data_IF_489178179993
#
_entry.id   IF_489178179993
#
_cell.length_a   1.000
_cell.length_b   1.000
_cell.length_c   1.000
_cell.angle_alpha   90.00
_cell.angle_beta   90.00
_cell.angle_gamma   90.00
#
_symmetry.space_group_name_H-M   'P 1'
#
loop_
_entity.id
_entity.type
_entity.pdbx_description
1 polymer ?
#
# COMPACT_ATOMS: atom_id res chain seq x y z
N UNK A 1 -12.34 -26.29 -40.51
CA UNK A 1 -12.65 -25.33 -39.72
C UNK A 1 -11.38 -24.65 -39.30
N UNK A 2 -11.71 -23.50 -39.65
CA UNK A 2 -11.16 -22.18 -38.86
C UNK A 2 -9.02 -22.70 -38.54
N UNK A 3 -8.54 -21.67 -39.64
CA UNK A 3 -6.81 -20.97 -39.27
C UNK A 3 -6.75 -20.57 -38.27
N UNK A 4 -6.00 -20.66 -37.31
CA UNK A 4 -5.76 -20.01 -36.05
C UNK A 4 -5.03 -18.89 -36.48
N UNK A 5 -5.48 -17.47 -36.28
CA UNK A 5 -5.15 -16.13 -36.30
C UNK A 5 -4.01 -15.80 -35.70
N UNK A 6 -2.67 -15.54 -36.54
CA UNK A 6 -2.00 -14.33 -36.64
C UNK A 6 -2.13 -12.93 -35.51
N UNK A 7 -2.25 -12.98 -34.63
CA UNK A 7 -2.76 -11.57 -33.60
C UNK A 7 -1.48 -10.66 -33.60
N UNK A 8 -0.96 -9.97 -34.87
CA UNK A 8 -0.17 -9.20 -34.70
C UNK A 8 -0.56 -8.00 -33.55
N UNK A 9 -0.06 -7.35 -32.96
CA UNK A 9 -0.19 -6.46 -31.88
C UNK A 9 1.24 -5.46 -32.46
N UNK A 10 0.90 -3.82 -32.02
CA UNK A 10 1.47 -2.66 -32.34
C UNK A 10 2.01 -2.40 -31.44
N UNK A 11 2.81 -2.33 -30.96
CA UNK A 11 4.03 -1.98 -29.73
C UNK A 11 4.72 -0.08 -30.07
N UNK A 12 4.14 0.99 -29.71
CA UNK A 12 4.49 1.93 -30.05
C UNK A 12 5.59 2.33 -28.60
N UNK A 13 6.97 2.61 -28.95
CA UNK A 13 7.92 2.74 -27.99
C UNK A 13 7.97 4.20 -28.02
N UNK A 14 8.40 4.80 -26.62
CA UNK A 14 8.45 6.30 -26.67
C UNK A 14 10.08 6.33 -25.25
N UNK A 15 10.88 6.92 -26.35
CA UNK A 15 12.17 7.27 -25.13
C UNK A 15 11.80 8.60 -24.43
N UNK A 16 11.93 8.51 -23.08
CA UNK A 16 12.01 9.69 -22.13
C UNK A 16 13.31 9.85 -21.21
N UNK A 17 14.44 9.20 -21.82
CA UNK A 17 15.04 9.64 -21.01
C UNK A 17 15.75 11.04 -21.34
N UNK A 18 16.92 11.75 -20.68
CA UNK A 18 16.93 12.94 -20.90
C UNK A 18 16.12 14.12 -21.16
N UNK A 19 15.05 14.12 -20.77
CA UNK A 19 13.68 15.02 -20.94
C UNK A 19 13.49 15.72 -19.49
N UNK A 20 14.63 15.88 -18.22
CA UNK A 20 14.18 16.06 -17.15
C UNK A 20 13.75 17.59 -16.68
N UNK A 21 14.35 18.36 -17.98
CA UNK A 21 13.48 19.81 -18.00
C UNK A 21 12.24 20.12 -18.30
N UNK A 22 11.38 19.18 -18.61
CA UNK A 22 9.90 18.86 -19.14
C UNK A 22 8.79 17.98 -18.31
N UNK A 23 8.88 18.29 -16.99
CA UNK A 23 8.59 17.09 -16.17
C UNK A 23 6.73 16.97 -16.35
N UNK A 24 6.13 18.12 -16.94
CA UNK A 24 5.00 17.72 -17.74
C UNK A 24 4.48 17.01 -18.63
N UNK A 25 5.34 17.27 -19.45
CA UNK A 25 5.46 15.93 -20.91
C UNK A 25 5.47 14.56 -20.47
N UNK A 26 6.75 14.52 -19.61
CA UNK A 26 7.18 13.24 -19.04
C UNK A 26 5.39 12.68 -18.18
N UNK A 27 4.88 13.52 -16.95
CA UNK A 27 3.60 12.90 -16.88
C UNK A 27 2.65 12.60 -18.10
N UNK A 28 2.21 13.18 -18.58
CA UNK A 28 0.97 12.97 -19.63
C UNK A 28 2.12 11.59 -20.34
N UNK A 29 2.83 11.27 -20.54
CA UNK A 29 3.49 9.57 -21.03
C UNK A 29 3.38 9.10 -19.90
N UNK A 30 3.41 9.35 -18.87
CA UNK A 30 3.62 8.01 -17.65
C UNK A 30 1.84 7.51 -17.36
N UNK A 31 0.57 8.64 -17.83
CA UNK A 31 -0.33 8.76 -17.40
C UNK A 31 -1.29 7.40 -18.83
N UNK A 32 -0.64 7.15 -20.13
CA UNK A 32 -0.83 6.77 -21.15
C UNK A 32 -0.53 5.03 -21.53
N UNK A 33 1.01 4.99 -20.67
CA UNK A 33 1.85 4.11 -21.52
C UNK A 33 1.06 3.32 -20.26
N UNK A 34 0.73 1.79 -21.35
CA UNK A 34 0.43 0.38 -21.00
C UNK A 34 1.62 -0.51 -19.91
N UNK A 35 2.76 -0.29 -20.44
CA UNK A 35 4.11 -1.12 -20.15
C UNK A 35 5.62 0.42 -19.77
N UNK A 36 6.07 0.01 -18.94
CA UNK A 36 7.19 0.85 -18.52
C UNK A 36 8.22 0.05 -18.19
N UNK A 37 10.00 0.70 -18.92
CA UNK A 37 10.79 0.31 -18.74
C UNK A 37 11.55 1.18 -18.06
N UNK A 38 11.88 0.61 -16.86
CA UNK A 38 12.82 1.49 -15.82
C UNK A 38 14.54 0.92 -16.09
N UNK A 39 15.05 2.46 -16.62
CA UNK A 39 16.73 2.11 -16.88
C UNK A 39 17.80 2.94 -15.90
N UNK A 40 19.17 2.49 -15.76
CA UNK A 40 20.04 2.91 -14.68
C UNK A 40 21.20 2.67 -15.26
N UNK A 41 22.34 3.39 -14.77
CA UNK A 41 23.35 3.40 -15.67
C UNK A 41 24.20 2.35 -14.01
N UNK A 42 24.92 1.22 -14.51
CA UNK A 42 25.27 0.63 -13.29
C UNK A 42 26.45 1.03 -12.29
N UNK A 43 27.56 2.62 -13.59
CA UNK A 43 28.36 3.15 -13.25
C UNK A 43 27.97 4.53 -12.19
N UNK A 44 26.49 4.93 -12.43
CA UNK A 44 26.30 6.39 -11.71
C UNK A 44 24.86 5.72 -10.84
N UNK A 45 25.02 5.67 -9.20
CA UNK A 45 24.20 5.48 -7.92
C UNK A 45 22.97 6.60 -8.02
N UNK A 46 23.12 8.17 -8.58
CA UNK A 46 21.67 8.65 -8.63
C UNK A 46 21.16 8.29 -9.48
N UNK A 47 21.21 8.01 -10.71
CA UNK A 47 20.32 7.01 -11.80
C UNK A 47 19.51 5.76 -11.32
N UNK A 48 20.26 5.21 -10.54
CA UNK A 48 19.59 3.87 -9.71
C UNK A 48 18.65 4.71 -8.54
N UNK A 49 18.65 5.90 -7.67
CA UNK A 49 17.96 6.42 -6.80
C UNK A 49 16.79 6.82 -7.45
N UNK A 50 16.68 7.60 -8.61
CA UNK A 50 16.06 8.25 -9.64
C UNK A 50 15.05 7.16 -9.97
N UNK A 51 15.34 5.92 -10.29
CA UNK A 51 14.53 4.98 -10.99
C UNK A 51 13.17 4.33 -9.91
N UNK A 52 13.44 5.00 -8.50
CA UNK A 52 12.51 4.68 -7.44
C UNK A 52 11.65 6.02 -7.24
N UNK A 53 11.51 6.97 -7.86
CA UNK A 53 10.92 8.07 -7.63
C UNK A 53 10.29 8.06 -8.98
N UNK A 54 10.62 7.42 -9.82
CA UNK A 54 9.56 7.15 -11.49
C UNK A 54 8.83 6.11 -11.04
N UNK A 55 9.25 5.39 -10.35
CA UNK A 55 8.51 3.65 -9.87
C UNK A 55 6.66 4.36 -8.94
N UNK A 56 7.53 5.09 -7.99
CA UNK A 56 6.04 5.66 -7.50
C UNK A 56 5.46 6.31 -8.35
N UNK A 57 6.21 7.48 -9.08
CA UNK A 57 5.12 8.12 -9.60
C UNK A 57 3.98 7.30 -10.93
N UNK A 58 4.70 6.50 -11.39
CA UNK A 58 3.82 5.62 -12.14
C UNK A 58 2.97 5.10 -11.22
N UNK A 59 3.18 4.09 -10.38
CA UNK A 59 2.43 3.59 -9.27
C UNK A 59 1.01 4.58 -8.78
N UNK A 60 1.68 5.78 -8.66
CA UNK A 60 0.43 7.29 -7.97
C UNK A 60 -0.69 7.51 -9.43
N UNK A 61 -0.19 7.36 -10.95
CA UNK A 61 -0.44 7.76 -11.54
C UNK A 61 -1.63 6.39 -12.40
N UNK A 62 -1.31 5.47 -11.87
CA UNK A 62 -2.02 4.24 -12.29
C UNK A 62 -3.36 4.03 -10.97
N UNK A 63 -3.24 4.78 -9.69
CA UNK A 63 -4.25 4.80 -8.84
C UNK A 63 -5.78 4.94 -9.12
N UNK A 64 -6.60 3.62 -8.63
CA UNK A 64 -7.71 3.95 -9.74
C UNK A 64 -8.93 4.33 -8.64
N UNK A 65 -8.42 4.66 -7.51
CA UNK A 65 -9.37 5.22 -6.32
C UNK A 65 -8.56 6.07 -5.65
N UNK A 66 -8.84 7.86 -5.85
CA UNK A 66 -8.31 8.86 -5.28
C UNK A 66 -8.58 8.53 -3.31
N UNK A 67 -7.46 9.17 -2.89
CA UNK A 67 -7.42 9.32 -1.37
C UNK A 67 -8.64 9.48 -0.88
N UNK A 68 -9.43 10.79 -1.24
CA UNK A 68 -10.33 11.60 -1.08
C UNK A 68 -11.74 10.47 -1.16
N UNK A 69 -11.92 9.75 -2.25
CA UNK A 69 -12.63 8.95 -2.65
C UNK A 69 -13.00 7.78 -1.45
N UNK A 70 -11.47 7.09 -1.31
CA UNK A 70 -11.11 6.05 -0.38
C UNK A 70 -11.72 6.74 0.87
N UNK A 71 -11.71 7.71 1.67
CA UNK A 71 -11.45 8.81 2.87
C UNK A 71 -12.99 8.48 3.02
N UNK A 72 -13.57 9.10 1.82
CA UNK A 72 -15.51 9.37 1.73
C UNK A 72 -16.00 8.12 1.95
N UNK A 73 -15.75 7.06 1.51
CA UNK A 73 -16.38 5.64 1.77
C UNK A 73 -16.14 5.50 3.50
N UNK A 74 -15.43 5.45 3.35
CA UNK A 74 -14.71 5.27 4.92
C UNK A 74 -15.39 5.67 6.02
N UNK A 75 -15.64 7.43 5.86
CA UNK A 75 -16.43 8.05 6.69
C UNK A 75 -17.97 7.52 7.00
N UNK A 76 -18.62 7.54 5.55
CA UNK A 76 -19.83 6.87 5.22
C UNK A 76 -19.99 5.84 6.10
N UNK A 77 -19.31 4.33 5.81
CA UNK A 77 -18.99 2.96 6.64
C UNK A 77 -18.58 3.74 8.19
N UNK A 78 -18.24 4.76 9.24
CA UNK A 78 -17.99 4.92 10.67
C UNK A 78 -16.67 3.71 10.61
N UNK A 79 -15.76 3.61 9.14
CA UNK A 79 -14.59 3.10 9.66
C UNK A 79 -13.24 3.55 9.92
N UNK A 80 -12.40 3.44 10.19
CA UNK A 80 -11.10 4.06 9.82
C UNK A 80 -10.82 3.62 8.51
N UNK A 81 -9.63 5.02 8.20
CA UNK A 81 -9.35 4.50 6.62
C UNK A 81 -7.74 4.86 6.57
N UNK A 82 -6.85 4.09 6.11
CA UNK A 82 -5.43 4.00 6.19
C UNK A 82 -5.14 3.60 4.90
N UNK A 83 -4.39 4.05 4.23
CA UNK A 83 -3.26 3.37 2.89
C UNK A 83 -2.31 2.92 3.39
N UNK A 84 -1.76 1.54 3.02
CA UNK A 84 -0.43 0.65 2.89
C UNK A 84 -0.20 0.35 1.96
N UNK A 85 1.55 0.01 2.38
CA UNK A 85 1.80 -0.86 1.50
C UNK A 85 3.14 -2.17 2.04
N UNK A 86 2.79 -3.21 1.51
CA UNK A 86 3.22 -4.41 1.92
C UNK A 86 4.92 -4.77 1.75
N UNK A 87 5.19 -4.07 0.12
CA UNK A 87 6.09 -3.97 -0.34
C UNK A 87 7.26 -3.10 0.66
N UNK A 88 6.91 -2.18 0.55
CA UNK A 88 7.95 -1.30 1.29
C UNK A 88 7.45 -0.82 2.54
N UNK A 89 6.77 -1.91 3.37
CA UNK A 89 6.50 -1.75 4.43
C UNK A 89 5.40 -0.32 4.95
N UNK A 90 5.12 0.55 4.60
CA UNK A 90 4.38 1.85 4.78
C UNK A 90 3.34 1.70 5.72
N UNK A 91 2.98 1.80 6.33
CA UNK A 91 1.45 2.17 7.71
C UNK A 91 1.09 0.95 7.85
N UNK A 92 1.97 -0.48 8.10
CA UNK A 92 1.43 -1.83 8.14
C UNK A 92 1.78 -1.76 9.78
N UNK A 93 2.58 -1.50 10.24
CA UNK A 93 2.67 -1.66 12.02
C UNK A 93 1.66 -0.63 12.29
N UNK A 94 1.24 0.92 11.70
CA UNK A 94 0.20 1.69 12.29
C UNK A 94 -1.09 1.23 12.17
N UNK A 95 -1.53 0.35 10.74
CA UNK A 95 -2.51 -0.56 10.63
C UNK A 95 -2.91 -1.40 11.42
N UNK A 96 -2.01 -2.34 12.17
CA UNK A 96 -2.00 -2.90 13.48
C UNK A 96 -2.20 -2.64 14.52
N UNK A 97 -2.10 -1.57 14.53
CA UNK A 97 -1.71 -0.63 15.96
C UNK A 97 -3.28 -0.40 16.19
N UNK A 98 -3.85 0.41 15.15
CA UNK A 98 -5.03 0.99 14.90
C UNK A 98 -6.33 0.30 15.18
N UNK A 99 -6.17 -0.98 14.58
CA UNK A 99 -7.04 -2.49 14.78
C UNK A 99 -7.25 -2.67 15.86
N UNK A 100 -5.99 -3.16 16.93
CA UNK A 100 -6.01 -3.65 18.08
C UNK A 100 -6.30 -2.41 19.06
N UNK A 101 -5.88 -1.37 18.83
CA UNK A 101 -7.15 0.21 19.69
C UNK A 101 -8.14 0.20 19.36
N UNK A 102 -9.21 -0.20 18.09
CA UNK A 102 -10.45 -0.30 18.09
C UNK A 102 -11.28 -1.37 19.09
N UNK A 103 -10.51 -2.71 18.96
CA UNK A 103 -10.93 -3.79 19.26
C UNK A 103 -11.18 -4.07 21.13
N UNK A 104 -10.13 -2.77 21.70
CA UNK A 104 -10.14 -2.86 22.90
C UNK A 104 -11.13 -1.68 23.21
N UNK A 105 -11.40 -0.97 22.65
CA UNK A 105 -12.50 0.10 23.02
C UNK A 105 -14.20 -0.41 23.05
N UNK A 106 -13.87 -1.65 21.58
CA UNK A 106 -15.44 -2.07 21.60
C UNK A 106 -15.26 -2.83 22.75
N UNK A 107 -14.53 -3.66 23.21
CA UNK A 107 -14.61 -4.43 24.75
C UNK A 107 -15.03 -4.07 26.00
N UNK A 108 -14.43 -3.09 26.14
CA UNK A 108 -14.68 -1.87 27.24
C UNK A 108 -16.51 -1.27 27.25
N UNK A 109 -16.40 -1.30 25.65
CA UNK A 109 -18.15 -0.61 25.70
C UNK A 109 -18.92 -1.64 25.91
N UNK A 110 -18.84 -2.89 25.32
CA UNK A 110 -19.66 -3.76 25.28
C UNK A 110 -19.79 -4.82 26.67
N UNK A 111 -18.40 -4.65 27.18
CA UNK A 111 -18.65 -5.34 28.75
C UNK A 111 -18.40 -4.38 29.48
N UNK A 112 -18.53 -3.99 30.21
CA UNK A 112 -18.18 -2.80 31.03
C UNK A 112 -17.94 -3.80 32.38
N UNK A 113 -16.29 -3.79 32.91
CA UNK A 113 -15.92 -4.96 33.84
C UNK A 113 -17.37 -5.24 35.20
N UNK A 114 -17.73 -5.81 35.36
CA UNK A 114 -18.22 -6.43 36.47
C UNK A 114 -17.12 -6.11 37.42
N UNK A 115 -17.36 -5.53 38.74
CA UNK A 115 -16.31 -5.64 39.11
C UNK A 115 -15.93 -6.56 40.66
N UNK A 116 -15.99 -8.15 39.63
CA UNK A 116 -15.93 -9.24 40.52
C UNK A 116 -14.35 -9.26 40.92
N UNK A 117 -14.28 -8.88 42.11
CA UNK A 117 -12.93 -8.98 43.04
C UNK A 117 -12.14 -10.46 42.77
N UNK A 118 -11.48 -10.68 41.81
CA UNK A 118 -11.03 -11.88 41.74
C UNK A 118 -10.10 -12.19 43.05
N UNK A 119 -10.46 -13.09 44.01
CA UNK A 119 -10.03 -13.46 45.46
C UNK A 119 -8.87 -14.29 44.63
N UNK A 120 -7.34 -13.73 44.96
CA UNK A 120 -6.29 -14.83 44.33
C UNK A 120 -6.11 -15.74 46.00
N UNK A 121 -6.86 -16.49 45.32
CA UNK A 121 -6.39 -17.84 46.24
C UNK A 121 -4.92 -17.98 46.05
N UNK A 122 -4.45 -18.50 47.22
CA UNK A 122 -2.52 -19.12 47.35
C UNK A 122 -2.49 -20.42 46.38
N UNK A 123 -1.55 -19.95 45.88
CA UNK A 123 -1.15 -21.63 45.32
C UNK A 123 -0.59 -22.39 45.96
N UNK A 124 -0.62 -23.84 46.07
CA UNK A 124 0.05 -24.27 46.68
C UNK A 124 0.95 -24.78 45.59
N UNK A 125 2.17 -25.04 46.43
CA UNK A 125 3.33 -25.73 45.67
C UNK A 125 3.08 -26.87 44.71
N UNK A 126 3.38 -26.70 43.59
CA UNK A 126 3.43 -28.39 42.92
C UNK A 126 4.95 -28.63 43.45
N UNK A 127 4.96 -30.41 43.75
CA UNK A 127 6.24 -30.98 43.77
C UNK A 127 6.40 -31.72 42.69
N UNK A 128 7.75 -31.67 41.74
CA UNK A 128 8.32 -32.89 40.56
C UNK A 128 8.20 -34.12 41.58
N UNK A 129 7.92 -35.06 41.12
CA UNK A 129 8.55 -36.20 40.97
C UNK A 129 9.47 -36.82 39.72
#
# INVERSE_FOLDING_TARGET
MSRSGVHSKLLYILDTAGQEEFSAMREQYMRSGDGFLLVFSVSDRASFEELTKFHMQILRNHRVISVEEGRAMARQLKIPYIECSAKVRMNVDQAFYELVRLVRRFQTIERPQSSSKVHRRKKSKCTII
#
